data_IF_740887390579
#
_entry.id   IF_740887390579
#
_cell.length_a   1.000
_cell.length_b   1.000
_cell.length_c   1.000
_cell.angle_alpha   90.00
_cell.angle_beta   90.00
_cell.angle_gamma   90.00
#
_symmetry.space_group_name_H-M   'P 1'
#
loop_
_entity.id
_entity.type
_entity.pdbx_description
1 polymer ?
#
# COMPACT_ATOMS: atom_id res chain seq x y z
N UNK A 1 -12.66 -17.32 -5.28
CA UNK A 1 -11.67 -16.79 -3.80
C UNK A 1 -12.04 -16.81 -2.44
N UNK A 2 -11.88 -16.94 -1.22
CA UNK A 2 -12.27 -17.06 -0.19
C UNK A 2 -12.30 -15.81 0.62
N UNK A 3 -13.37 -15.99 1.37
CA UNK A 3 -13.96 -14.75 2.35
C UNK A 3 -12.52 -14.51 3.52
N UNK A 4 -12.66 -13.37 3.63
CA UNK A 4 -11.82 -12.75 4.83
C UNK A 4 -12.72 -12.01 5.71
N UNK A 5 -13.69 -12.18 5.86
CA UNK A 5 -14.66 -11.78 7.17
C UNK A 5 -14.42 -13.02 8.19
N UNK A 6 -14.28 -12.41 9.40
CA UNK A 6 -14.16 -13.01 10.61
C UNK A 6 -15.42 -13.47 11.29
N UNK A 7 -16.60 -13.22 10.41
CA UNK A 7 -18.41 -13.55 10.58
C UNK A 7 -18.68 -14.97 9.64
N UNK A 8 -17.41 -14.78 8.30
CA UNK A 8 -18.12 -15.73 7.77
C UNK A 8 -17.44 -17.01 7.90
N UNK A 9 -18.74 -18.26 8.17
CA UNK A 9 -18.42 -19.88 8.40
C UNK A 9 -17.14 -20.10 7.57
N UNK A 10 -17.31 -19.92 6.48
CA UNK A 10 -16.14 -20.28 5.59
C UNK A 10 -14.28 -19.86 6.15
N UNK A 11 -14.43 -18.69 6.93
CA UNK A 11 -13.43 -17.98 7.21
C UNK A 11 -12.44 -19.15 8.22
N UNK A 12 -13.23 -19.64 9.14
CA UNK A 12 -12.98 -21.07 9.71
C UNK A 12 -12.35 -22.49 9.56
N UNK A 13 -13.01 -22.52 7.86
CA UNK A 13 -12.67 -23.75 7.40
C UNK A 13 -11.34 -24.54 7.12
N UNK A 14 -10.45 -24.84 8.32
CA UNK A 14 -9.32 -25.30 8.59
C UNK A 14 -9.13 -26.47 7.36
N UNK A 15 -9.70 -27.43 7.36
CA UNK A 15 -9.79 -28.51 5.74
C UNK A 15 -9.18 -27.75 4.43
N UNK A 16 -10.49 -26.45 4.10
CA UNK A 16 -10.08 -26.05 2.92
C UNK A 16 -8.80 -24.91 2.97
N UNK A 17 -8.46 -24.69 4.19
CA UNK A 17 -7.13 -24.11 4.21
C UNK A 17 -6.33 -24.90 3.89
N UNK A 18 -5.77 -25.75 4.93
CA UNK A 18 -4.76 -26.54 4.44
C UNK A 18 -5.02 -27.27 3.22
N UNK A 19 -6.03 -27.81 2.09
CA UNK A 19 -6.13 -28.04 0.86
C UNK A 19 -5.35 -27.23 0.41
N UNK A 20 -6.16 -25.86 0.39
CA UNK A 20 -5.22 -24.51 -0.42
C UNK A 20 -3.98 -24.87 -0.58
N UNK A 21 -3.54 -24.60 0.72
CA UNK A 21 -2.30 -24.88 1.05
C UNK A 21 -1.45 -25.25 0.19
N UNK A 22 -1.53 -27.33 0.39
CA UNK A 22 -0.97 -27.84 -0.18
C UNK A 22 -1.15 -27.82 -1.81
N UNK A 23 -2.04 -27.35 -2.50
CA UNK A 23 -2.29 -27.09 -3.71
C UNK A 23 -1.66 -26.32 -4.17
N UNK A 24 -1.74 -24.72 -3.88
CA UNK A 24 -0.78 -23.73 -4.21
C UNK A 24 0.80 -23.86 -4.19
N UNK A 25 1.33 -24.63 -2.63
CA UNK A 25 2.59 -24.99 -2.55
C UNK A 25 3.22 -26.06 -3.48
N UNK A 26 2.43 -26.64 -3.73
CA UNK A 26 2.12 -27.77 -4.77
C UNK A 26 3.54 -26.89 -6.42
N UNK A 27 1.90 -26.34 -6.59
CA UNK A 27 2.44 -25.48 -8.06
C UNK A 27 3.97 -24.78 -7.98
N UNK A 28 3.88 -23.64 -6.65
CA UNK A 28 4.78 -23.03 -6.22
C UNK A 28 6.51 -23.70 -6.35
N UNK A 29 6.52 -24.79 -5.36
CA UNK A 29 7.21 -25.34 -5.36
C UNK A 29 7.91 -26.37 -7.02
N UNK A 30 6.99 -26.48 -7.87
CA UNK A 30 7.25 -27.04 -9.05
C UNK A 30 8.30 -25.90 -10.05
N UNK A 31 7.62 -24.76 -9.82
CA UNK A 31 8.05 -23.22 -10.63
C UNK A 31 8.85 -23.03 -10.17
N UNK A 32 8.59 -22.41 -8.77
CA UNK A 32 10.45 -21.67 -7.93
C UNK A 32 10.47 -20.58 -8.93
N UNK A 33 10.12 -20.13 -9.43
CA UNK A 33 10.06 -18.88 -10.03
C UNK A 33 10.50 -17.36 -8.92
N UNK A 34 9.87 -17.48 -7.44
CA UNK A 34 8.94 -16.78 -6.57
C UNK A 34 10.60 -16.62 -5.60
N UNK A 35 11.42 -17.70 -5.82
CA UNK A 35 12.69 -17.72 -4.96
C UNK A 35 13.01 -16.53 -4.54
N UNK A 36 14.09 -15.80 -5.40
CA UNK A 36 14.53 -14.30 -4.87
C UNK A 36 13.80 -13.57 -5.18
N UNK A 37 12.37 -13.10 -4.99
CA UNK A 37 11.35 -12.48 -4.91
C UNK A 37 10.99 -12.13 -3.64
N UNK A 38 10.81 -13.45 -2.72
CA UNK A 38 10.48 -12.83 -1.06
C UNK A 38 11.27 -14.31 0.01
N UNK A 39 11.41 -13.71 0.98
CA UNK A 39 11.94 -14.74 1.72
C UNK A 39 11.01 -16.16 2.34
N UNK A 40 9.58 -15.49 2.05
CA UNK A 40 8.49 -16.14 2.20
C UNK A 40 8.80 -18.02 1.04
N UNK A 41 9.25 -17.54 0.19
CA UNK A 41 9.47 -18.91 -1.23
C UNK A 41 10.31 -19.64 -0.56
N UNK A 42 11.79 -19.47 -0.36
CA UNK A 42 13.14 -20.08 0.35
C UNK A 42 12.12 -20.71 1.47
N UNK A 43 11.79 -20.71 2.56
CA UNK A 43 11.54 -20.94 4.05
C UNK A 43 10.44 -22.74 3.42
N UNK A 44 9.08 -21.80 2.78
CA UNK A 44 8.01 -22.82 1.95
C UNK A 44 8.74 -24.18 1.37
N UNK A 45 10.28 -23.71 0.44
CA UNK A 45 10.47 -24.85 -0.61
C UNK A 45 11.11 -25.50 0.53
N UNK A 46 12.01 -24.79 1.49
CA UNK A 46 12.89 -25.67 2.26
C UNK A 46 11.94 -26.76 2.95
N UNK A 47 10.34 -26.49 3.63
CA UNK A 47 9.81 -27.12 3.99
C UNK A 47 9.47 -28.45 3.29
N UNK A 48 9.03 -28.05 1.98
CA UNK A 48 8.41 -28.73 1.12
C UNK A 48 8.79 -29.60 0.28
N UNK A 49 10.57 -29.53 0.46
CA UNK A 49 11.69 -30.70 0.10
C UNK A 49 11.70 -31.50 1.17
N UNK A 50 11.44 -31.65 1.76
CA UNK A 50 11.70 -32.37 3.31
C UNK A 50 10.99 -33.42 3.45
N UNK A 51 9.40 -32.44 3.58
CA UNK A 51 7.85 -33.49 3.63
C UNK A 51 7.43 -33.72 2.60
N UNK A 52 8.15 -33.40 1.08
CA UNK A 52 7.21 -33.31 -0.04
C UNK A 52 5.31 -32.83 0.04
N UNK A 53 5.27 -32.07 -0.91
CA UNK A 53 3.79 -31.16 -1.12
C UNK A 53 2.55 -31.89 -0.20
N UNK A 54 2.38 -33.22 -0.31
CA UNK A 54 0.97 -33.58 0.38
C UNK A 54 1.25 -33.65 1.61
N UNK A 55 2.52 -33.58 2.11
CA UNK A 55 2.81 -34.07 3.81
C UNK A 55 2.70 -32.29 4.51
N UNK A 56 2.61 -31.51 3.96
CA UNK A 56 2.37 -30.00 4.15
C UNK A 56 1.09 -30.03 5.34
N UNK A 57 1.72 -29.09 6.44
CA UNK A 57 0.34 -29.06 7.44
C UNK A 57 0.16 -27.75 8.03
N UNK A 58 -1.01 -27.31 8.38
CA UNK A 58 -1.34 -26.03 8.87
C UNK A 58 -0.17 -25.49 9.42
N UNK A 59 0.30 -26.23 10.26
CA UNK A 59 1.60 -26.00 11.50
C UNK A 59 3.03 -25.50 10.77
N UNK A 60 2.87 -26.15 9.39
CA UNK A 60 3.97 -25.48 8.29
C UNK A 60 3.54 -24.31 7.67
N UNK A 61 2.45 -23.83 7.34
CA UNK A 61 1.83 -22.76 6.97
C UNK A 61 1.76 -21.35 7.97
N UNK A 62 1.44 -22.10 9.08
CA UNK A 62 1.58 -20.94 10.19
C UNK A 62 3.10 -20.02 10.45
N UNK A 63 3.68 -21.59 10.14
CA UNK A 63 5.25 -20.57 10.16
C UNK A 63 6.25 -19.94 9.40
N UNK A 64 5.01 -20.56 8.07
CA UNK A 64 5.40 -19.66 6.79
C UNK A 64 4.91 -17.74 7.07
N UNK A 65 3.49 -17.79 7.81
CA UNK A 65 2.58 -16.92 7.25
C UNK A 65 3.08 -15.37 8.16
N UNK A 66 3.97 -15.64 9.55
CA UNK A 66 4.21 -14.84 10.06
C UNK A 66 5.45 -13.98 9.04
N UNK A 67 6.20 -14.64 8.36
CA UNK A 67 6.79 -14.07 7.00
C UNK A 67 6.68 -13.24 5.97
N UNK A 68 5.40 -13.66 5.76
CA UNK A 68 5.21 -12.43 5.13
C UNK A 68 4.20 -10.74 4.76
N UNK A 69 4.81 -9.99 3.93
CA UNK A 69 4.21 -8.74 4.36
C UNK A 69 2.80 -8.50 3.96
N UNK A 70 2.47 -9.17 3.11
CA UNK A 70 1.19 -8.71 2.29
C UNK A 70 1.57 -7.37 1.14
N UNK A 71 2.42 -7.27 0.66
CA UNK A 71 2.92 -6.64 -0.37
C UNK A 71 1.97 -7.22 -2.02
N UNK A 72 1.70 -8.95 -1.64
CA UNK A 72 0.75 -9.25 -3.66
C UNK A 72 1.98 -9.31 -4.20
N UNK A 73 3.03 -9.03 -4.52
CA UNK A 73 3.62 -9.12 -5.68
C UNK A 73 4.34 -10.48 -5.85
N UNK A 74 3.92 -11.61 -5.15
CA UNK A 74 3.50 -13.12 -5.67
C UNK A 74 2.36 -13.03 -6.86
N UNK A 75 1.65 -12.51 -6.48
CA UNK A 75 0.15 -12.70 -7.35
C UNK A 75 0.83 -11.76 -8.69
N UNK A 76 1.05 -10.83 -8.82
CA UNK A 76 1.47 -9.83 -9.56
C UNK A 76 2.73 -10.79 -11.00
N UNK A 77 3.63 -11.21 -10.29
CA UNK A 77 4.77 -12.03 -10.84
C UNK A 77 4.84 -13.33 -11.06
N UNK A 78 3.42 -13.93 -10.41
CA UNK A 78 2.98 -15.34 -11.32
C UNK A 78 2.12 -15.92 -12.56
N UNK A 79 2.63 -16.51 -13.01
CA UNK A 79 2.11 -16.46 -14.88
C UNK A 79 0.81 -17.35 -14.60
N UNK A 80 0.45 -18.15 -13.42
CA UNK A 80 -0.26 -18.77 -13.24
C UNK A 80 -1.27 -18.51 -12.56
N UNK A 81 -1.72 -17.38 -12.46
CA UNK A 81 -3.11 -16.79 -11.55
C UNK A 81 -4.15 -16.41 -12.63
N UNK A 82 -5.30 -16.80 -12.35
CA UNK A 82 -6.39 -16.78 -13.35
C UNK A 82 -6.27 -15.75 -13.98
N UNK A 83 -6.56 -15.92 -15.52
CA UNK A 83 -7.84 -17.22 -16.19
C UNK A 83 -6.97 -18.75 -15.87
N UNK A 84 -6.17 -18.44 -15.68
CA UNK A 84 -5.17 -19.95 -15.47
C UNK A 84 -5.59 -21.04 -14.96
N UNK A 85 -5.91 -21.91 -15.76
CA UNK A 85 -6.05 -23.70 -14.63
C UNK A 85 -5.78 -23.27 -13.43
N UNK A 86 -4.55 -23.18 -12.95
CA UNK A 86 -4.06 -23.49 -11.42
C UNK A 86 -4.60 -22.52 -10.82
N UNK A 87 -5.25 -20.95 -11.02
CA UNK A 87 -5.79 -20.35 -10.47
C UNK A 87 -5.08 -20.09 -9.24
N UNK A 88 -3.82 -19.74 -9.40
CA UNK A 88 -2.93 -19.23 -7.99
C UNK A 88 -3.74 -17.97 -8.08
N UNK A 89 -3.51 -17.46 -6.73
CA UNK A 89 -3.65 -16.66 -5.93
C UNK A 89 -3.26 -17.18 -4.21
N UNK A 90 -1.15 -16.74 -4.06
CA UNK A 90 -0.81 -17.51 -3.02
C UNK A 90 -0.61 -16.22 -1.56
N UNK A 91 -1.21 -14.95 -2.18
CA UNK A 91 -1.23 -13.37 -1.76
C UNK A 91 -2.43 -14.07 -0.74
N UNK A 92 -3.51 -13.71 -1.27
CA UNK A 92 -4.88 -14.23 -0.91
C UNK A 92 -4.65 -15.53 -0.07
N UNK A 93 -4.42 -16.30 -0.36
CA UNK A 93 -4.04 -17.71 0.66
C UNK A 93 -3.05 -16.72 1.91
N UNK A 94 -2.38 -15.93 1.63
CA UNK A 94 -1.24 -15.54 2.72
C UNK A 94 -2.32 -14.51 3.94
N UNK A 95 -2.96 -13.76 3.00
CA UNK A 95 -3.84 -12.83 3.78
C UNK A 95 -4.92 -13.65 4.83
N UNK A 96 -5.86 -14.86 4.15
CA UNK A 96 -6.59 -15.85 4.54
C UNK A 96 -5.79 -16.57 6.14
N UNK A 97 -4.56 -16.86 5.66
CA UNK A 97 -4.16 -17.74 6.90
C UNK A 97 -3.67 -17.11 7.89
N UNK A 98 -3.04 -15.51 7.35
CA UNK A 98 -2.61 -15.03 8.70
C UNK A 98 -3.54 -14.36 9.53
N UNK A 99 -4.92 -13.87 9.38
CA UNK A 99 -5.92 -13.48 10.05
C UNK A 99 -6.44 -14.50 10.82
N UNK A 100 -6.82 -15.62 10.03
CA UNK A 100 -7.09 -17.17 10.38
C UNK A 100 -6.28 -17.70 11.60
N UNK A 101 -4.82 -17.57 11.44
CA UNK A 101 -3.85 -18.08 12.64
C UNK A 101 -4.11 -16.46 13.90
N UNK A 102 -3.71 -15.49 13.64
CA UNK A 102 -4.15 -14.20 14.70
C UNK A 102 -4.93 -14.42 15.25
N UNK A 103 -6.68 -15.13 14.74
CA UNK A 103 -7.77 -15.01 15.22
C UNK A 103 -7.89 -15.63 16.37
N UNK A 104 -7.27 -17.23 16.08
CA UNK A 104 -7.49 -18.23 16.64
C UNK A 104 -6.09 -18.16 17.76
N UNK A 105 -4.81 -17.58 17.62
CA UNK A 105 -3.71 -18.31 18.42
C UNK A 105 -4.25 -16.73 19.24
N UNK A 106 -4.36 -15.19 18.75
CA UNK A 106 -4.76 -14.03 19.65
C UNK A 106 -3.93 -13.22 19.15
N UNK A 107 -3.67 -11.82 19.58
CA UNK A 107 -3.59 -10.49 19.23
C UNK A 107 -2.00 -10.23 20.16
N UNK A 108 -1.15 -10.35 20.42
CA UNK A 108 0.03 -9.52 21.86
C UNK A 108 -0.49 -8.13 21.76
N UNK A 109 0.04 -7.55 22.79
CA UNK A 109 0.13 -6.25 23.70
C UNK A 109 0.82 -5.79 22.13
N UNK A 110 1.49 -6.11 21.73
CA UNK A 110 2.70 -5.17 20.85
C UNK A 110 1.91 -5.26 19.37
N UNK A 111 0.94 -6.01 18.82
CA UNK A 111 0.24 -5.83 18.23
C UNK A 111 -0.78 -4.67 18.44
N UNK A 112 -1.50 -5.14 19.17
CA UNK A 112 -2.47 -3.29 19.40
C UNK A 112 -1.48 -2.29 19.35
N UNK A 113 -0.74 -2.26 20.29
CA UNK A 113 -0.07 -0.84 20.21
C UNK A 113 0.48 -0.45 18.42
N UNK A 114 0.73 -1.27 17.85
CA UNK A 114 1.21 -0.94 16.30
C UNK A 114 -0.03 -0.88 15.62
N UNK A 115 -1.19 -1.34 15.52
CA UNK A 115 -2.22 -1.04 14.61
C UNK A 115 -3.20 0.79 15.43
N UNK A 116 -2.56 0.83 16.66
CA UNK A 116 -3.12 2.22 17.59
C UNK A 116 -3.01 3.30 16.86
N UNK A 117 -2.17 3.32 15.31
CA UNK A 117 -2.93 4.57 14.92
C UNK A 117 -3.85 5.17 14.61
N UNK A 118 -4.89 4.77 15.45
CA UNK A 118 -6.56 5.01 14.97
C UNK A 118 -6.96 5.48 16.74
N UNK A 119 -6.12 5.59 17.69
CA UNK A 119 -6.57 5.57 18.68
C UNK A 119 -6.73 7.07 19.52
N UNK A 120 -7.99 7.65 19.99
CA UNK A 120 -8.47 8.50 19.82
C UNK A 120 -6.90 9.75 20.87
N UNK A 121 -6.11 8.58 21.74
CA UNK A 121 -4.92 9.27 22.31
C UNK A 121 -3.88 9.68 21.81
N UNK A 122 -3.85 9.52 19.80
CA UNK A 122 -2.86 9.94 18.97
C UNK A 122 -1.72 10.53 19.75
N UNK A 123 -2.18 11.69 20.23
CA UNK A 123 -0.57 12.74 20.72
C UNK A 123 -0.37 12.30 21.90
N UNK A 124 -0.79 11.22 22.65
CA UNK A 124 -0.21 10.65 23.81
C UNK A 124 1.01 10.02 23.40
N UNK A 125 0.82 8.82 22.24
CA UNK A 125 1.05 8.17 21.76
C UNK A 125 2.33 8.31 21.02
N UNK A 126 2.03 9.60 20.42
CA UNK A 126 2.91 10.20 19.63
C UNK A 126 4.13 10.73 19.94
N UNK A 127 3.96 11.09 21.66
CA UNK A 127 5.24 11.89 22.17
C UNK A 127 6.43 11.12 22.09
N UNK A 128 5.59 9.31 23.13
CA UNK A 128 6.34 8.35 23.17
C UNK A 128 7.04 7.91 21.88
N UNK A 129 6.22 7.48 21.21
CA UNK A 129 6.43 6.71 20.29
C UNK A 129 7.89 6.71 19.19
N UNK A 130 8.69 7.73 19.40
CA UNK A 130 9.83 7.95 19.54
C UNK A 130 11.18 7.17 20.59
N UNK A 131 10.42 7.07 22.02
CA UNK A 131 10.92 6.17 23.36
C UNK A 131 10.31 4.72 22.64
N UNK A 132 9.19 4.44 22.30
CA UNK A 132 8.63 3.49 22.48
C UNK A 132 9.01 2.55 21.43
N UNK A 133 9.97 2.88 20.48
CA UNK A 133 10.57 2.13 19.13
C UNK A 133 10.62 0.36 19.68
N UNK A 134 11.78 0.56 20.72
CA UNK A 134 11.94 -0.92 21.51
C UNK A 134 11.00 -1.50 21.51
N UNK A 135 9.87 -0.69 22.47
CA UNK A 135 8.56 -1.77 22.93
C UNK A 135 8.23 -1.74 21.55
N UNK A 136 8.24 -1.31 20.69
CA UNK A 136 7.40 -1.54 19.02
C UNK A 136 8.22 -3.12 18.34
N UNK A 137 9.45 -3.14 19.00
CA UNK A 137 10.19 -4.28 18.05
C UNK A 137 10.93 -3.68 16.67
N UNK A 138 11.15 -1.97 16.38
CA UNK A 138 11.59 -1.07 15.53
C UNK A 138 12.63 -0.68 16.21
N UNK A 139 14.01 -1.32 14.93
CA UNK A 139 15.31 -0.86 15.29
C UNK A 139 15.54 0.46 15.26
N UNK A 140 16.60 0.82 15.61
CA UNK A 140 16.96 1.73 16.20
C UNK A 140 17.19 2.57 14.58
N UNK A 141 18.08 1.93 14.03
CA UNK A 141 18.56 2.13 12.41
C UNK A 141 17.20 2.00 11.51
N UNK A 142 16.32 1.98 11.89
CA UNK A 142 14.79 1.63 11.01
C UNK A 142 14.52 2.95 10.93
N UNK A 143 14.43 3.60 9.36
CA UNK A 143 13.97 4.95 8.83
C UNK A 143 12.21 5.06 9.89
N UNK A 144 11.95 6.03 10.34
CA UNK A 144 10.47 6.14 11.29
C UNK A 144 9.95 7.88 10.01
N UNK A 145 8.44 7.64 9.88
CA UNK A 145 8.04 8.89 9.27
C UNK A 145 8.31 9.70 10.76
N UNK A 146 8.46 10.93 10.24
CA UNK A 146 8.32 12.06 11.10
C UNK A 146 6.77 12.22 11.23
N UNK A 147 6.14 12.48 12.22
CA UNK A 147 4.99 12.92 13.03
C UNK A 147 4.64 14.26 12.68
N UNK A 148 3.94 14.45 12.04
CA UNK A 148 3.22 16.02 11.85
C UNK A 148 2.93 16.78 13.41
N UNK A 149 3.16 18.03 13.89
CA UNK A 149 2.51 18.82 15.16
C UNK A 149 1.21 19.17 14.85
N UNK A 150 1.06 19.51 13.19
CA UNK A 150 -0.21 20.16 13.50
C UNK A 150 -0.86 19.55 13.00
N UNK A 151 -1.00 18.30 12.33
CA UNK A 151 -1.93 17.15 11.36
C UNK A 151 -1.77 17.82 10.16
N UNK A 152 -3.01 17.10 9.18
CA UNK A 152 -3.59 17.13 8.46
C UNK A 152 -4.46 18.54 8.69
N UNK A 153 -5.00 19.78 8.14
CA UNK A 153 -5.48 20.82 8.42
C UNK A 153 -5.62 21.63 6.79
N UNK A 154 -6.49 20.79 6.20
CA UNK A 154 -6.53 20.97 4.53
C UNK A 154 -7.32 22.41 4.06
N UNK A 155 -7.03 23.14 3.57
CA UNK A 155 -7.71 24.48 2.85
C UNK A 155 -8.31 23.76 1.68
N UNK A 156 -9.54 23.94 1.37
CA UNK A 156 -10.46 23.25 0.31
C UNK A 156 -10.74 24.43 -0.08
N UNK A 157 -10.55 25.00 -1.88
CA UNK A 157 -11.73 25.64 -2.32
C UNK A 157 -12.80 25.18 -3.18
N UNK A 158 -13.48 26.40 -2.85
CA UNK A 158 -15.13 26.04 -3.15
C UNK A 158 -15.26 26.32 -4.93
N UNK A 159 -14.90 25.27 -5.50
CA UNK A 159 -15.00 25.40 -7.03
C UNK A 159 -16.59 25.68 -8.03
N UNK A 160 -16.76 26.34 -8.13
CA UNK A 160 -18.17 26.93 -8.98
C UNK A 160 -18.18 25.66 -10.14
N UNK A 161 -18.99 25.07 -10.63
CA UNK A 161 -19.10 24.48 -12.04
C UNK A 161 -18.09 23.09 -11.88
N UNK A 162 -17.75 22.40 -11.07
CA UNK A 162 -16.82 21.69 -11.45
C UNK A 162 -16.93 20.97 -12.80
N UNK A 163 -15.57 20.06 -12.74
CA UNK A 163 -15.50 19.39 -14.16
C UNK A 163 -15.84 18.09 -13.73
N UNK A 164 -15.38 17.54 -12.21
CA UNK A 164 -15.39 16.41 -12.20
C UNK A 164 -15.47 16.70 -10.31
N UNK A 165 -15.99 15.82 -9.54
CA UNK A 165 -16.26 15.78 -8.02
C UNK A 165 -15.32 14.92 -7.69
N UNK A 166 -14.44 14.96 -6.27
CA UNK A 166 -14.03 13.73 -5.68
C UNK A 166 -13.93 13.69 -4.14
N UNK A 167 -14.23 12.55 -3.75
CA UNK A 167 -13.94 12.56 -2.39
C UNK A 167 -12.61 11.89 -2.15
N UNK A 168 -11.69 12.73 -1.57
CA UNK A 168 -10.69 12.31 -1.14
C UNK A 168 -10.31 11.51 0.13
N UNK A 169 -10.05 10.03 -0.27
CA UNK A 169 -9.32 9.37 1.40
C UNK A 169 -8.10 9.82 1.49
N UNK A 170 -7.82 10.66 2.08
CA UNK A 170 -6.75 11.37 2.69
C UNK A 170 -5.82 10.23 3.28
N UNK A 171 -6.10 9.02 3.85
CA UNK A 171 -4.98 8.09 4.46
C UNK A 171 -4.69 8.77 5.99
N UNK A 172 -4.37 7.88 6.49
CA UNK A 172 -3.91 8.13 7.83
C UNK A 172 -2.61 8.67 7.84
N UNK A 173 -1.58 7.98 6.45
CA UNK A 173 -0.27 8.75 6.55
C UNK A 173 -0.19 10.14 6.43
N UNK A 174 -1.36 10.56 5.87
CA UNK A 174 -1.55 12.24 5.11
C UNK A 174 -1.72 12.67 6.48
N UNK A 175 -2.82 12.84 7.38
CA UNK A 175 -3.44 12.97 8.03
C UNK A 175 -2.35 13.21 9.86
N UNK A 176 -1.47 12.28 9.91
CA UNK A 176 -0.21 12.29 10.59
C UNK A 176 1.00 12.55 10.60
N UNK A 177 1.44 12.37 9.17
CA UNK A 177 3.22 12.34 8.80
C UNK A 177 3.30 13.33 7.73
N UNK A 178 2.23 13.34 6.69
CA UNK A 178 2.44 14.38 5.33
C UNK A 178 1.59 14.79 5.18
N UNK A 179 0.66 15.60 6.03
CA UNK A 179 -0.35 16.84 6.01
C UNK A 179 -0.19 17.69 4.59
N UNK A 180 1.58 17.71 4.11
CA UNK A 180 1.54 18.53 2.73
C UNK A 180 1.44 17.80 1.60
N UNK A 181 1.17 16.72 1.82
CA UNK A 181 0.98 15.78 0.28
C UNK A 181 -0.53 16.07 0.19
N UNK A 182 -1.32 15.71 0.70
CA UNK A 182 -2.73 15.82 1.35
C UNK A 182 -3.48 17.49 0.93
N UNK A 183 -2.17 18.44 1.07
CA UNK A 183 -2.87 19.68 0.51
C UNK A 183 -2.33 20.06 -0.34
N UNK A 184 -0.82 19.46 -1.02
CA UNK A 184 -0.99 19.33 -2.37
C UNK A 184 -1.76 18.70 -3.77
N UNK A 185 -2.65 17.82 -3.20
CA UNK A 185 -3.84 17.08 -3.95
C UNK A 185 -4.60 18.01 -4.07
N UNK A 186 -5.12 18.58 -2.83
CA UNK A 186 -6.26 19.34 -2.62
C UNK A 186 -5.86 20.50 -4.17
N UNK A 187 -4.54 21.41 -3.45
CA UNK A 187 -4.63 22.59 -4.61
C UNK A 187 -4.35 22.00 -5.70
N UNK A 188 -3.83 20.99 -6.29
CA UNK A 188 -3.69 20.27 -7.73
C UNK A 188 -5.26 20.12 -7.95
N UNK A 189 -5.42 19.37 -7.33
CA UNK A 189 -7.60 19.16 -8.09
C UNK A 189 -7.82 20.08 -8.35
N UNK A 190 -8.07 21.05 -7.38
CA UNK A 190 -8.93 22.59 -7.45
C UNK A 190 -8.51 23.18 -8.53
N UNK A 191 -6.79 23.82 -8.67
CA UNK A 191 -6.88 24.11 -9.82
C UNK A 191 -6.98 23.73 -11.26
N UNK A 192 -7.11 22.33 -11.45
CA UNK A 192 -7.30 21.70 -12.41
C UNK A 192 -9.35 21.71 -12.44
N UNK A 193 -10.03 22.40 -11.86
CA UNK A 193 -11.61 22.79 -11.59
C UNK A 193 -11.82 21.32 -10.95
N UNK A 194 -11.65 20.68 -10.66
CA UNK A 194 -12.23 19.23 -9.65
C UNK A 194 -12.96 19.92 -8.49
N UNK A 195 -13.83 19.80 -7.99
CA UNK A 195 -14.12 19.72 -6.14
C UNK A 195 -13.92 18.86 -5.62
N UNK A 196 -13.31 19.10 -4.74
CA UNK A 196 -12.31 18.04 -3.93
C UNK A 196 -13.57 17.98 -2.52
N UNK A 197 -14.19 16.84 -2.04
CA UNK A 197 -14.28 16.61 -0.95
C UNK A 197 -13.73 15.70 0.29
N UNK A 198 -13.78 15.96 1.86
CA UNK A 198 -13.36 15.45 3.01
C UNK A 198 -14.18 14.46 3.50
N UNK A 199 -13.46 13.57 4.38
CA UNK A 199 -14.67 12.88 5.29
C UNK A 199 -13.83 12.84 6.60
N UNK A 200 -14.00 12.24 7.25
CA UNK A 200 -13.41 12.07 8.66
C UNK A 200 -13.43 10.38 8.36
N UNK A 201 -12.40 9.62 7.77
CA UNK A 201 -12.21 8.68 7.39
C UNK A 201 -11.78 8.13 8.27
N UNK A 202 -11.59 6.54 8.67
CA UNK A 202 -10.73 6.17 9.36
C UNK A 202 -10.02 5.13 8.64
N UNK A 203 -8.25 4.70 9.08
CA UNK A 203 -7.45 3.75 8.16
C UNK A 203 -7.85 2.81 7.23
N UNK A 204 -7.08 2.86 6.23
CA UNK A 204 -8.01 1.83 5.14
C UNK A 204 -7.87 0.52 5.64
N UNK A 205 -7.55 0.11 6.55
CA UNK A 205 -7.19 -1.32 7.16
C UNK A 205 -5.37 -1.95 7.14
N UNK A 206 -4.73 -1.58 6.64
CA UNK A 206 -3.85 -1.93 6.12
C UNK A 206 -2.93 -2.42 7.37
N UNK A 207 -2.66 -1.57 8.68
CA UNK A 207 -1.63 -1.79 9.70
C UNK A 207 -3.05 -3.30 10.74
N UNK A 208 -4.07 -3.08 10.54
CA UNK A 208 -5.10 -4.39 11.04
C UNK A 208 -4.25 -5.60 10.48
N UNK A 209 -4.42 -5.62 8.96
CA UNK A 209 -3.81 -6.75 7.87
C UNK A 209 -2.77 -7.24 8.32
N UNK A 210 -1.83 -6.11 8.86
CA UNK A 210 -0.33 -6.43 8.88
C UNK A 210 0.17 -6.98 10.34
N UNK A 211 -1.03 -6.77 11.59
CA UNK A 211 -1.43 -6.86 12.33
C UNK A 211 -1.80 -8.87 13.05
N UNK A 212 -2.72 -8.52 11.85
CA UNK A 212 -3.48 -10.00 11.90
C UNK A 212 -4.91 -9.44 12.67
N UNK A 213 -5.62 -8.22 12.91
CA UNK A 213 -6.53 -8.39 13.69
C UNK A 213 -7.78 -8.14 12.52
N UNK A 214 -8.14 -9.44 12.36
CA UNK A 214 -9.68 -9.70 11.47
C UNK A 214 -10.64 -8.62 11.63
N UNK A 215 -11.13 -8.26 12.85
CA UNK A 215 -12.33 -8.01 14.18
C UNK A 215 -12.29 -6.32 14.07
N UNK A 216 -11.30 -5.97 13.76
CA UNK A 216 -10.88 -4.48 13.80
C UNK A 216 -10.73 -4.14 12.15
N UNK A 217 -10.00 -4.80 11.42
CA UNK A 217 -10.15 -4.72 9.95
C UNK A 217 -11.66 -5.01 9.10
N UNK A 218 -12.48 -5.58 9.90
CA UNK A 218 -13.85 -5.38 9.46
C UNK A 218 -14.21 -4.37 9.85
N UNK A 219 -14.56 -3.71 11.29
CA UNK A 219 -14.78 -3.21 11.47
C UNK A 219 -14.26 -1.36 10.65
N UNK A 220 -12.97 -1.03 10.14
CA UNK A 220 -12.97 -0.16 9.90
C UNK A 220 -13.42 -0.35 8.71
N UNK A 221 -13.33 -1.31 7.91
CA UNK A 221 -13.78 -1.32 6.45
C UNK A 221 -15.41 -1.10 6.18
N UNK A 222 -15.84 -1.30 7.34
CA UNK A 222 -17.57 -1.00 7.16
C UNK A 222 -18.05 0.22 7.46
N UNK A 223 -17.01 0.97 8.43
CA UNK A 223 -17.10 2.19 8.34
C UNK A 223 -16.88 3.10 7.11
N UNK A 224 -15.59 3.15 6.82
CA UNK A 224 -15.93 3.71 5.30
C UNK A 224 -16.17 3.38 4.34
N UNK A 225 -16.71 1.79 4.25
CA UNK A 225 -17.47 1.98 3.05
C UNK A 225 -18.91 2.73 3.28
N UNK A 226 -19.62 3.01 4.77
CA UNK A 226 -20.73 3.42 4.43
C UNK A 226 -20.69 5.09 4.32
N UNK A 227 -19.19 5.25 4.52
CA UNK A 227 -19.27 6.81 4.40
C UNK A 227 -18.91 6.67 2.62
N UNK A 228 -18.19 5.91 2.20
CA UNK A 228 -17.77 6.22 0.49
C UNK A 228 -18.96 6.07 -0.13
N UNK A 229 -20.02 4.93 0.39
CA UNK A 229 -21.31 4.70 -0.36
C UNK A 229 -22.22 5.97 -1.04
N UNK A 230 -21.61 6.74 1.02
CA UNK A 230 -22.52 8.06 0.77
C UNK A 230 -22.35 9.36 -0.10
N UNK A 231 -21.26 9.74 -0.28
CA UNK A 231 -20.20 10.42 -1.18
C UNK A 231 -20.07 9.42 -2.79
N UNK A 232 -20.33 8.27 -3.22
CA UNK A 232 -21.26 8.04 -4.16
C UNK A 232 -22.53 8.08 -4.56
N UNK A 233 -22.93 8.07 -3.67
CA UNK A 233 -25.02 7.82 -4.22
C UNK A 233 -24.89 9.69 -4.48
N UNK A 234 -23.94 11.12 -4.25
CA UNK A 234 -24.03 12.43 -4.28
C UNK A 234 -23.16 12.68 -5.48
N UNK A 235 -22.52 11.29 -6.27
CA UNK A 235 -21.88 11.69 -7.37
C UNK A 235 -20.26 12.10 -7.52
N UNK A 236 -20.01 11.47 -6.47
CA UNK A 236 -18.36 12.11 -5.82
C UNK A 236 -17.81 10.36 -6.75
N UNK A 237 -16.42 10.44 -7.48
CA UNK A 237 -15.33 9.60 -7.78
C UNK A 237 -14.64 9.32 -6.32
N UNK A 238 -14.19 8.30 -5.78
CA UNK A 238 -13.15 8.29 -4.75
C UNK A 238 -11.52 8.01 -5.37
N UNK A 239 -10.59 8.88 -5.05
CA UNK A 239 -9.28 9.13 -4.84
C UNK A 239 -8.50 8.63 -3.46
N UNK A 240 -7.78 8.34 -3.73
CA UNK A 240 -6.52 7.88 -3.06
C UNK A 240 -5.12 8.17 -3.37
N UNK A 241 -4.37 9.03 -2.62
CA UNK A 241 -3.01 9.59 -3.11
C UNK A 241 -2.49 8.30 -2.68
N UNK A 242 -2.51 7.52 -2.18
CA UNK A 242 -1.34 6.30 -1.31
C UNK A 242 -2.08 5.06 -2.22
N UNK A 243 -0.77 4.51 -2.74
CA UNK A 243 -1.65 3.41 -3.70
C UNK A 243 -2.15 1.90 -2.76
N UNK A 244 -1.74 2.02 -1.27
CA UNK A 244 -1.85 0.88 -0.52
C UNK A 244 -3.09 1.10 -0.25
N UNK A 245 -3.68 2.62 0.25
CA UNK A 245 -5.55 2.67 0.34
C UNK A 245 -6.27 2.28 -0.57
N UNK A 246 -5.71 2.37 -1.70
CA UNK A 246 -6.53 2.15 -3.31
C UNK A 246 -7.02 0.80 -2.89
N UNK A 247 -5.50 -0.10 -3.19
CA UNK A 247 -5.51 -1.55 -3.13
C UNK A 247 -6.27 -2.08 -1.21
N UNK A 248 -6.58 -1.67 -0.55
CA UNK A 248 -7.10 -1.94 0.89
C UNK A 248 -8.41 -2.14 0.91
N UNK A 249 -8.80 -0.99 0.17
CA UNK A 249 -10.78 -0.42 -0.29
C UNK A 249 -10.86 -1.04 -1.56
N UNK A 250 -9.87 -1.80 -2.28
CA UNK A 250 -10.71 -2.93 -3.35
C UNK A 250 -10.76 -3.93 -3.17
N UNK A 251 -9.82 -4.00 -1.47
CA UNK A 251 -9.75 -5.62 -0.96
C UNK A 251 -10.89 -5.91 0.10
N UNK A 252 -11.55 -4.92 0.17
CA UNK A 252 -13.01 -4.36 0.86
C UNK A 252 -13.85 -5.60 0.43
N UNK A 253 -13.74 -6.11 -0.70
CA UNK A 253 -15.10 -6.91 -1.46
C UNK A 253 -14.56 -8.36 -0.46
N UNK A 254 -13.05 -8.93 -0.45
CA UNK A 254 -13.07 -10.28 0.60
C UNK A 254 -13.61 -10.42 1.88
N UNK A 255 -13.50 -8.35 2.72
CA UNK A 255 -13.53 -8.59 3.38
C UNK A 255 -14.92 -8.57 4.38
N UNK A 256 -15.90 -7.88 3.34
CA UNK A 256 -17.24 -7.22 4.01
C UNK A 256 -18.15 -7.31 3.19
N UNK A 257 -17.58 -7.96 1.34
CA UNK A 257 -18.49 -7.96 0.25
C UNK A 257 -18.80 -7.12 -0.13
N UNK A 258 -18.31 -6.18 -0.17
CA UNK A 258 -18.48 -4.73 -1.22
C UNK A 258 -17.21 -4.69 -1.86
N UNK A 259 -17.63 -4.00 -3.20
CA UNK A 259 -16.98 -3.43 -4.14
C UNK A 259 -16.85 -1.96 -4.50
N UNK A 260 -15.70 -1.13 -4.20
CA UNK A 260 -15.91 0.16 -4.10
C UNK A 260 -14.86 0.77 -5.00
N UNK A 261 -15.46 1.27 -6.22
CA UNK A 261 -14.46 2.00 -6.99
C UNK A 261 -13.54 2.87 -6.56
N UNK A 262 -12.35 2.65 -6.46
CA UNK A 262 -11.18 3.82 -5.82
C UNK A 262 -10.08 3.88 -6.77
N UNK A 263 -10.04 5.48 -7.77
CA UNK A 263 -8.38 5.68 -8.43
C UNK A 263 -7.55 5.74 -7.45
N UNK A 264 -6.06 5.82 -8.12
CA UNK A 264 -5.15 6.42 -7.49
C UNK A 264 -4.83 8.08 -8.01
N UNK A 265 -4.59 9.00 -7.12
CA UNK A 265 -4.73 10.28 -7.52
C UNK A 265 -4.14 10.56 -8.82
N UNK A 266 -2.99 9.95 -9.32
CA UNK A 266 -2.82 10.05 -10.39
C UNK A 266 -3.55 9.86 -12.03
N UNK A 267 -4.23 8.81 -11.52
CA UNK A 267 -4.45 7.62 -12.57
C UNK A 267 -6.14 8.57 -12.56
N UNK A 268 -6.72 8.98 -11.71
CA UNK A 268 -7.58 10.17 -11.59
C UNK A 268 -7.22 11.45 -13.02
N UNK A 269 -6.17 11.84 -12.50
CA UNK A 269 -6.11 12.90 -13.35
C UNK A 269 -5.65 12.64 -14.65
N UNK A 270 -4.78 11.32 -14.66
CA UNK A 270 -4.42 10.87 -16.31
C UNK A 270 -5.74 10.52 -17.07
N UNK A 271 -7.04 9.89 -16.10
CA UNK A 271 -7.96 9.68 -16.80
C UNK A 271 -8.33 10.71 -17.54
N UNK A 272 -9.04 11.74 -16.59
CA UNK A 272 -9.53 12.92 -16.79
C UNK A 272 -8.72 13.48 -17.84
N UNK A 273 -7.34 13.79 -18.13
CA UNK A 273 -6.35 14.63 -19.38
C UNK A 273 -7.11 13.45 -20.69
N UNK A 274 -6.80 12.20 -20.85
CA UNK A 274 -7.20 11.76 -21.81
C UNK A 274 -8.73 11.39 -22.26
N UNK A 275 -9.59 11.96 -21.04
CA UNK A 275 -10.72 12.72 -22.21
C UNK A 275 -11.26 13.98 -21.96
N UNK A 276 -9.84 14.60 -22.20
CA UNK A 276 -9.92 16.25 -22.99
C UNK A 276 -10.68 17.32 -21.82
N UNK A 277 -11.29 16.41 -20.18
CA UNK A 277 -11.44 17.37 -19.54
C UNK A 277 -10.31 18.18 -18.81
N UNK A 278 -8.92 17.98 -18.75
CA UNK A 278 -8.18 18.87 -18.28
C UNK A 278 -7.28 18.93 -19.12
N UNK A 279 -6.64 20.11 -18.91
CA UNK A 279 -5.43 20.54 -19.76
C UNK A 279 -4.05 20.44 -18.46
N UNK A 280 -3.02 20.08 -19.04
CA UNK A 280 -1.74 19.56 -18.02
C UNK A 280 -0.71 20.55 -18.52
N UNK A 281 -0.01 21.39 -18.06
CA UNK A 281 0.79 22.10 -18.52
C UNK A 281 2.60 21.46 -19.42
N UNK A 282 3.35 22.83 -19.98
CA UNK A 282 4.17 21.60 -20.39
C UNK A 282 5.19 22.63 -20.16
N UNK A 283 6.31 22.48 -19.03
CA UNK A 283 7.17 23.44 -18.77
C UNK A 283 8.07 22.76 -17.87
N UNK A 284 8.46 21.74 -17.60
CA UNK A 284 9.27 21.08 -16.56
C UNK A 284 10.63 20.26 -17.39
N UNK A 285 11.78 20.75 -17.41
CA UNK A 285 12.77 20.37 -17.57
C UNK A 285 13.92 19.76 -16.94
N UNK A 286 13.45 18.61 -16.41
CA UNK A 286 14.02 17.68 -14.64
C UNK A 286 14.05 16.51 -14.85
N UNK A 287 15.49 16.01 -14.39
CA UNK A 287 15.59 14.55 -14.56
C UNK A 287 15.00 13.48 -13.61
N UNK A 288 14.45 12.98 -13.79
CA UNK A 288 13.49 11.97 -12.35
C UNK A 288 14.27 10.84 -12.66
N UNK A 289 14.66 10.30 -11.53
CA UNK A 289 14.79 8.83 -10.91
C UNK A 289 13.03 8.10 -9.85
N UNK A 290 12.47 7.54 -10.85
CA UNK A 290 11.25 7.29 -10.25
C UNK A 290 11.13 5.46 -9.83
N UNK A 291 10.87 5.22 -8.30
CA UNK A 291 10.99 4.29 -8.05
C UNK A 291 9.12 3.47 -8.39
N UNK A 292 9.06 2.71 -8.70
CA UNK A 292 7.32 2.12 -8.84
C UNK A 292 7.13 1.58 -7.83
N UNK A 293 6.18 1.79 -6.63
CA UNK A 293 5.78 0.97 -5.82
C UNK A 293 5.07 -0.04 -5.86
N UNK A 294 5.18 -1.77 -5.25
CA UNK A 294 4.49 -2.73 -5.41
C UNK A 294 2.74 -2.21 -5.28
N UNK A 295 2.14 -1.56 -4.35
CA UNK A 295 0.83 -1.62 -4.53
C UNK A 295 0.19 -1.29 -6.08
N UNK A 296 0.91 0.03 -6.50
CA UNK A 296 0.77 0.64 -7.44
C UNK A 296 0.96 -0.28 -8.57
N UNK A 297 1.63 -1.39 -8.81
CA UNK A 297 2.34 -2.63 -9.62
C UNK A 297 0.81 -3.39 -9.52
N UNK A 298 0.47 -3.63 -8.57
CA UNK A 298 -0.69 -4.90 -7.86
C UNK A 298 -1.93 -4.27 -8.75
N UNK A 299 -2.36 -3.00 -8.33
CA UNK A 299 -3.70 -2.67 -8.80
C UNK A 299 -3.98 -2.52 -10.40
N UNK A 300 -2.62 -2.82 -11.22
CA UNK A 300 -2.75 -2.82 -12.68
C UNK A 300 -3.29 -1.97 -13.56
N UNK A 301 -3.01 -0.85 -12.63
CA UNK A 301 -3.38 0.79 -13.64
C UNK A 301 -2.49 1.01 -14.43
N UNK A 302 -1.16 0.72 -14.71
CA UNK A 302 -0.28 0.89 -14.86
C UNK A 302 0.70 2.19 -14.48
N UNK A 303 1.71 3.03 -14.98
CA UNK A 303 2.44 4.19 -14.23
C UNK A 303 1.75 4.97 -14.21
N UNK A 304 0.71 5.70 -13.80
CA UNK A 304 0.11 7.29 -14.06
C UNK A 304 0.98 8.48 -13.71
N UNK A 305 1.81 8.34 -12.66
CA UNK A 305 2.62 9.08 -12.06
C UNK A 305 3.65 9.50 -13.36
N UNK A 306 4.19 8.19 -13.90
CA UNK A 306 5.11 8.93 -14.80
C UNK A 306 4.68 9.38 -16.28
N UNK A 307 3.99 8.53 -16.24
CA UNK A 307 2.74 9.40 -17.55
C UNK A 307 2.59 10.76 -17.80
N UNK A 308 2.15 10.79 -16.62
CA UNK A 308 1.91 12.68 -16.08
C UNK A 308 3.09 13.49 -16.10
N UNK A 309 4.24 12.94 -15.46
CA UNK A 309 5.95 13.86 -15.42
C UNK A 309 6.47 13.74 -16.50
N UNK A 310 6.37 12.81 -17.78
CA UNK A 310 6.67 12.23 -18.83
C UNK A 310 5.91 13.58 -19.73
N UNK A 311 4.94 14.08 -19.56
CA UNK A 311 3.54 15.07 -20.41
C UNK A 311 3.93 15.94 -20.39
N UNK A 312 4.71 16.45 -18.37
CA UNK A 312 5.28 17.73 -18.56
C UNK A 312 6.46 18.28 -18.85
N UNK A 313 7.49 17.40 -19.53
CA UNK A 313 8.43 17.66 -20.17
C UNK A 313 9.26 16.78 -19.83
N UNK A 314 9.42 16.05 -18.01
CA UNK A 314 10.66 15.80 -17.68
C UNK A 314 10.98 14.08 -18.25
N UNK A 315 12.04 14.21 -17.94
CA UNK A 315 13.12 13.00 -18.00
C UNK A 315 13.07 12.17 -17.32
N UNK A 316 11.69 11.23 -17.24
CA UNK A 316 11.69 10.16 -16.21
C UNK A 316 12.39 8.74 -16.73
N UNK A 317 13.40 8.08 -15.39
CA UNK A 317 13.93 7.02 -15.30
C UNK A 317 13.62 6.26 -14.80
N UNK A 318 13.13 4.96 -14.93
CA UNK A 318 12.24 3.92 -14.09
C UNK A 318 13.49 2.58 -13.69
N UNK A 319 13.56 3.36 -11.93
CA UNK A 319 14.46 2.49 -11.43
C UNK A 319 14.28 1.01 -11.49
N UNK A 320 13.56 0.42 -11.28
CA UNK A 320 13.37 -1.29 -11.70
C UNK A 320 14.50 -2.11 -11.03
N UNK A 321 14.61 -1.60 -9.80
CA UNK A 321 15.68 -2.40 -8.71
C UNK A 321 14.89 -3.44 -7.74
N UNK A 322 14.40 -3.73 -7.81
CA UNK A 322 12.88 -4.29 -6.98
C UNK A 322 12.38 -3.05 -5.59
N UNK A 323 12.04 -4.12 -4.03
CA UNK A 323 11.27 -3.50 -3.64
C UNK A 323 11.96 -2.36 -2.92
N UNK A 324 11.55 -1.41 -1.70
CA UNK A 324 11.76 -1.23 -1.15
C UNK A 324 11.87 -2.04 0.21
N UNK A 325 11.31 -2.51 0.36
CA UNK A 325 11.45 -3.76 1.74
C UNK A 325 10.64 -3.49 3.38
N UNK A 326 10.05 -1.92 2.77
CA UNK A 326 9.42 -1.59 4.21
C UNK A 326 8.01 -2.24 4.42
N UNK A 327 7.53 -2.27 2.89
CA UNK A 327 5.66 -2.52 3.14
C UNK A 327 5.05 -2.51 4.54
N UNK A 328 4.60 -1.13 4.76
CA UNK A 328 3.91 -0.96 6.23
C UNK A 328 4.89 -1.24 7.31
N UNK A 329 4.53 -1.45 8.30
CA UNK A 329 4.65 -1.65 9.88
C UNK A 329 5.72 -2.89 9.51
N UNK A 330 5.88 -4.09 8.50
CA UNK A 330 6.56 -5.37 8.87
C UNK A 330 7.91 -5.25 8.79
N UNK A 331 8.21 -4.29 7.63
CA UNK A 331 9.46 -3.84 7.73
C UNK A 331 10.39 -2.94 8.51
N UNK A 332 9.70 -2.43 9.13
CA UNK A 332 10.15 -1.74 10.25
C UNK A 332 10.49 -2.47 11.35
N UNK A 333 9.50 -2.83 11.71
CA UNK A 333 9.74 -3.99 12.75
C UNK A 333 10.97 -5.36 12.00
N UNK A 334 11.09 -5.53 11.34
CA UNK A 334 11.76 -6.55 10.72
C UNK A 334 13.34 -6.37 9.51
N UNK A 335 13.67 -4.94 10.04
CA UNK A 335 14.58 -3.97 9.33
C UNK A 335 15.90 -4.26 8.88
N UNK A 336 16.39 -5.83 9.27
CA UNK A 336 17.39 -6.93 8.67
C UNK A 336 17.29 -6.93 7.50
N UNK A 337 16.13 -7.78 7.16
CA UNK A 337 15.37 -8.57 6.26
C UNK A 337 14.84 -7.34 5.50
N UNK A 338 14.11 -6.25 5.65
CA UNK A 338 14.07 -5.12 4.91
C UNK A 338 15.34 -4.93 4.01
N UNK A 339 16.39 -4.15 5.05
CA UNK A 339 17.32 -3.31 4.29
C UNK A 339 17.82 -4.82 2.61
N UNK A 340 18.41 -6.03 3.29
CA UNK A 340 18.61 -7.37 2.13
C UNK A 340 17.57 -6.99 0.94
N UNK A 341 16.27 -6.77 1.42
CA UNK A 341 15.26 -6.64 0.42
C UNK A 341 15.63 -5.45 -0.37
N UNK A 342 15.74 -4.33 0.23
CA UNK A 342 15.32 -2.93 -0.33
C UNK A 342 17.05 -2.58 -1.18
N UNK A 343 17.85 -3.51 -0.82
CA UNK A 343 19.54 -3.22 -0.82
C UNK A 343 19.65 -2.87 -2.34
N UNK A 344 19.10 -3.49 -3.69
CA UNK A 344 19.26 -2.80 -4.81
C UNK A 344 18.44 -1.67 -5.21
N UNK A 345 17.68 -1.49 -4.85
CA UNK A 345 16.83 -0.34 -4.62
C UNK A 345 17.44 0.84 -4.40
N UNK A 346 18.40 0.31 -2.89
CA UNK A 346 18.49 1.81 -2.17
C UNK A 346 20.15 2.00 -2.88
N UNK A 347 20.67 1.10 -3.33
CA UNK A 347 22.11 1.19 -3.45
C UNK A 347 21.85 2.22 -5.10
N UNK A 348 21.09 1.81 -5.67
CA UNK A 348 20.79 2.88 -7.36
C UNK A 348 19.98 3.85 -6.86
N UNK A 349 19.33 4.29 -5.80
CA UNK A 349 18.96 5.38 -5.74
C UNK A 349 20.39 6.08 -4.75
N UNK A 350 21.45 5.88 -4.21
CA UNK A 350 22.37 6.43 -3.95
C UNK A 350 23.35 6.72 -4.85
N UNK A 351 23.24 5.88 -6.33
CA UNK A 351 24.29 6.16 -6.97
C UNK A 351 23.50 7.26 -8.16
N UNK A 352 22.18 7.34 -8.25
CA UNK A 352 21.53 8.23 -9.31
C UNK A 352 22.00 9.51 -9.29
N UNK A 353 22.31 10.57 -10.33
CA UNK A 353 22.36 11.61 -10.78
C UNK A 353 21.81 12.83 -10.93
N UNK A 354 19.76 11.82 -11.10
CA UNK A 354 18.56 12.49 -10.90
C UNK A 354 18.81 13.90 -10.12
N UNK A 355 17.84 14.98 -10.58
CA UNK A 355 18.04 15.91 -10.16
C UNK A 355 16.61 15.67 -8.89
N UNK A 356 15.24 14.96 -9.16
CA UNK A 356 14.58 15.02 -8.40
C UNK A 356 14.55 13.42 -8.60
N UNK A 357 14.19 12.75 -7.38
CA UNK A 357 13.33 11.52 -7.00
C UNK A 357 12.08 11.89 -6.73
N UNK A 358 11.53 10.06 -6.91
CA UNK A 358 9.87 10.15 -7.59
C UNK A 358 9.47 9.06 -6.78
N UNK A 359 8.16 8.99 -5.74
CA UNK A 359 7.15 7.31 -6.06
C UNK A 359 6.21 7.90 -5.11
N UNK A 360 4.96 6.94 -5.63
CA UNK A 360 4.02 7.49 -5.11
C UNK A 360 3.46 6.83 -3.66
N UNK A 361 4.65 6.28 -3.14
CA UNK A 361 4.51 5.56 -1.60
C UNK A 361 5.76 6.26 -0.88
N UNK A 362 5.14 7.42 -0.01
CA UNK A 362 5.79 7.76 1.50
C UNK A 362 6.55 7.11 2.11
N UNK A 363 6.43 5.35 2.46
CA UNK A 363 7.15 4.56 3.19
C UNK A 363 8.43 4.13 2.09
N UNK A 364 8.42 4.02 1.21
CA UNK A 364 9.12 3.93 0.06
C UNK A 364 10.27 4.70 0.22
N UNK A 365 9.78 5.93 -0.19
CA UNK A 365 10.45 7.35 0.82
C UNK A 365 11.51 7.51 1.53
N UNK A 366 10.70 7.08 2.67
CA UNK A 366 11.75 6.69 3.62
C UNK A 366 13.21 5.80 3.26
N UNK A 367 12.94 5.07 2.30
CA UNK A 367 14.32 3.94 2.37
C UNK A 367 15.04 4.90 1.27
N UNK A 368 14.64 5.22 0.66
CA UNK A 368 15.05 5.99 -0.61
C UNK A 368 16.29 7.29 0.22
N UNK A 369 15.27 8.19 0.98
CA UNK A 369 15.81 9.26 1.76
C UNK A 369 17.22 8.60 2.81
N UNK A 370 16.85 7.43 3.11
CA UNK A 370 18.15 6.88 4.03
C UNK A 370 19.09 6.34 2.93
N UNK A 371 18.79 6.06 1.65
CA UNK A 371 19.89 5.23 1.18
C UNK A 371 20.66 6.67 0.12
N UNK A 372 19.71 8.13 -0.11
CA UNK A 372 20.49 8.79 -1.08
C UNK A 372 20.97 10.35 -0.30
N UNK A 373 20.17 10.66 0.97
CA UNK A 373 19.98 11.82 1.52
C UNK A 373 18.93 12.67 0.72
N UNK A 374 17.93 12.72 0.10
CA UNK A 374 17.09 13.10 -1.27
C UNK A 374 15.69 12.46 -0.68
N UNK A 375 15.12 13.73 -0.49
CA UNK A 375 13.28 13.32 0.10
C UNK A 375 12.66 12.93 -1.80
N UNK A 376 11.98 12.25 -1.77
CA UNK A 376 11.55 11.82 -2.85
C UNK A 376 10.50 12.23 -3.07
N UNK A 377 9.56 13.33 -3.60
CA UNK A 377 8.63 13.30 -4.14
C UNK A 377 7.39 12.69 -4.70
N UNK A 378 6.04 13.05 -4.07
CA UNK A 378 5.13 12.35 -4.79
C UNK A 378 5.04 13.18 -6.47
N UNK A 379 4.64 12.56 -7.47
CA UNK A 379 4.19 12.86 -8.40
C UNK A 379 3.12 13.86 -8.56
N UNK A 380 2.53 14.03 -7.79
CA UNK A 380 1.16 15.12 -8.04
C UNK A 380 2.11 16.76 -7.44
N UNK A 381 3.14 16.56 -6.77
CA UNK A 381 4.31 17.22 -6.35
C UNK A 381 4.96 18.39 -7.23
N UNK A 382 5.13 17.60 -8.15
CA UNK A 382 6.06 17.46 -9.20
C UNK A 382 4.59 18.41 -10.52
N UNK A 383 3.51 17.56 -10.64
CA UNK A 383 2.62 18.47 -11.06
C UNK A 383 2.44 19.73 -10.16
N UNK A 384 2.19 20.05 -8.96
CA UNK A 384 1.78 21.51 -8.87
C UNK A 384 2.98 22.23 -8.71
N UNK A 385 4.57 21.82 -8.71
CA UNK A 385 5.83 22.60 -8.83
C UNK A 385 5.55 23.36 -10.70
N UNK A 386 4.99 22.20 -11.55
CA UNK A 386 4.84 23.08 -13.25
C UNK A 386 3.42 23.73 -13.31
N UNK A 387 2.42 23.70 -12.51
CA UNK A 387 0.92 24.41 -12.47
C UNK A 387 1.80 25.84 -11.47
N UNK A 388 2.60 25.92 -10.98
CA UNK A 388 2.78 26.85 -9.86
C UNK A 388 3.93 27.79 -11.04
N UNK A 389 4.38 27.31 -11.95
CA UNK A 389 5.49 27.54 -12.77
C UNK A 389 4.86 28.29 -13.90
N UNK A 390 3.58 27.82 -14.51
CA UNK A 390 3.07 28.35 -15.51
C UNK A 390 2.10 29.45 -15.78
#
# INVERSE_FOLDING_TARGET
MYSLDPEDTSFFDSSKLKSEFVRQASVCHGCRLCFNYCFVFPKLFSITDKKGPKELTLEDLFSIVPDCFHCKMCYNNCPYTPPHEFNMDFAHLMDWAWLYYKKTSGLSLRDYLFEAVNVPFKKIVSKIYPYTKELLGIKEDAPMPQMSDKGFKPRVEKIENPIAKVVLFHTCLIEDFYPELGQDVIEVYNKLGIEVKLANFLCCGAPMLDVGDAKMLKKVAEFNSSLLENFIKQGYDVVSPIPTCSLMIEGYKYIINKEIKVYDAMEYLLKLSREGKIKLPRKVNMTIFYHTPCHLKYLKIGLPGVAIMRSLGARVEIADKGCSGIDGGWGLRNYDKAKIIGKKMMEAFSQSKAEVFATECPLAGLQIFKASGKRPLHPIQVLKEALSSG
#
